data_IF_856218477542
#
_entry.id   IF_856218477542
#
_cell.length_a   1.000
_cell.length_b   1.000
_cell.length_c   1.000
_cell.angle_alpha   90.00
_cell.angle_beta   90.00
_cell.angle_gamma   90.00
#
_symmetry.space_group_name_H-M   'P 1'
#
loop_
_entity.id
_entity.type
_entity.pdbx_description
1 polymer ?
#
# COMPACT_ATOMS: atom_id res chain seq x y z
N UNK A 1 -11.33 -6.86 -2.90
CA UNK A 1 -11.61 -6.25 -1.41
C UNK A 1 -10.01 -7.19 -0.54
N UNK A 2 -9.98 -6.82 0.17
CA UNK A 2 -8.87 -6.96 1.04
C UNK A 2 -8.81 -6.77 2.40
N UNK A 3 -8.12 -7.84 3.79
CA UNK A 3 -7.83 -7.05 4.89
C UNK A 3 -6.40 -7.65 5.58
N UNK A 4 -6.52 -6.83 6.57
CA UNK A 4 -5.26 -7.45 7.36
C UNK A 4 -4.85 -6.63 8.62
N UNK A 5 -4.58 -7.57 9.52
CA UNK A 5 -3.95 -7.41 10.83
C UNK A 5 -3.08 -6.24 10.89
N UNK A 6 -2.87 -5.95 12.13
CA UNK A 6 -1.78 -5.34 12.60
C UNK A 6 -0.22 -5.78 12.16
N UNK A 7 0.96 -5.21 12.13
CA UNK A 7 1.81 -5.76 11.42
C UNK A 7 2.91 -5.04 10.01
N UNK A 8 4.01 -5.40 9.95
CA UNK A 8 4.88 -4.84 8.85
C UNK A 8 5.09 -6.16 7.73
N UNK A 9 4.86 -5.57 6.64
CA UNK A 9 5.55 -6.68 5.47
C UNK A 9 6.30 -5.77 4.63
N UNK A 10 7.27 -6.59 4.11
CA UNK A 10 8.29 -6.10 2.93
C UNK A 10 7.43 -6.17 1.80
N UNK A 11 7.44 -5.69 0.67
CA UNK A 11 7.10 -5.55 -0.65
C UNK A 11 7.31 -5.11 -1.98
N UNK A 12 7.59 -5.28 -3.23
CA UNK A 12 8.01 -4.91 -4.35
C UNK A 12 6.97 -4.98 -5.67
N UNK A 13 6.32 -3.74 -5.82
CA UNK A 13 5.42 -3.90 -7.09
C UNK A 13 6.06 -4.14 -8.36
N UNK A 14 7.37 -4.59 -8.72
CA UNK A 14 8.08 -4.82 -9.92
C UNK A 14 7.33 -4.03 -11.42
N UNK A 15 6.31 -4.52 -11.77
CA UNK A 15 6.14 -3.92 -13.18
C UNK A 15 4.51 -3.71 -13.00
N UNK A 16 4.15 -3.19 -11.63
CA UNK A 16 2.86 -3.27 -11.47
C UNK A 16 2.43 -1.95 -11.12
N UNK A 17 1.32 -1.29 -11.23
CA UNK A 17 0.93 0.24 -10.49
C UNK A 17 0.14 -0.32 -9.46
N UNK A 18 -0.13 -0.58 -8.24
CA UNK A 18 -1.21 -1.03 -7.75
C UNK A 18 -2.31 0.56 -6.78
N UNK A 19 -3.33 0.87 -7.12
CA UNK A 19 -3.70 1.44 -6.36
C UNK A 19 -4.96 1.00 -5.41
N UNK A 20 -4.45 1.52 -3.95
CA UNK A 20 -5.36 1.08 -2.66
C UNK A 20 -6.14 2.76 -2.61
N UNK A 21 -7.10 1.84 -2.14
CA UNK A 21 -8.79 2.53 -1.44
C UNK A 21 -8.46 1.99 -0.31
N UNK A 22 -8.71 2.72 0.65
CA UNK A 22 -8.27 2.56 2.47
C UNK A 22 -10.26 2.69 2.49
N UNK A 23 -11.01 1.56 3.03
CA UNK A 23 -12.25 1.44 3.55
C UNK A 23 -12.05 2.40 5.08
N UNK A 24 -11.27 1.86 5.55
CA UNK A 24 -11.02 1.49 6.91
C UNK A 24 -9.73 1.25 7.55
N UNK A 25 -9.29 1.73 8.95
CA UNK A 25 -7.64 1.58 9.37
C UNK A 25 -6.67 2.84 8.65
N UNK A 26 -5.17 1.86 9.87
CA UNK A 26 -4.24 3.33 9.41
C UNK A 26 -3.16 2.39 8.63
N UNK A 27 -2.75 3.04 7.40
CA UNK A 27 -1.16 2.19 7.56
C UNK A 27 0.10 3.37 7.16
N UNK A 28 1.69 3.14 7.68
CA UNK A 28 2.11 3.78 7.36
C UNK A 28 2.72 2.74 6.05
N UNK A 29 3.16 3.66 4.55
CA UNK A 29 3.93 3.00 3.56
C UNK A 29 5.40 4.23 3.77
N UNK A 30 6.31 3.14 4.02
CA UNK A 30 8.11 3.54 3.64
C UNK A 30 8.70 2.94 2.62
N UNK A 31 9.40 4.04 1.54
CA UNK A 31 9.69 3.19 0.78
C UNK A 31 11.26 2.94 1.05
N UNK A 32 12.36 2.62 0.05
CA UNK A 32 13.38 1.94 0.51
C UNK A 32 14.48 3.13 0.47
N UNK A 33 14.19 4.88 0.27
CA UNK A 33 14.99 5.99 0.52
C UNK A 33 14.49 6.44 2.09
N UNK A 34 13.58 5.67 2.91
CA UNK A 34 13.54 5.91 4.20
C UNK A 34 12.03 6.79 4.24
N UNK A 35 11.71 7.09 3.16
CA UNK A 35 10.75 8.16 3.23
C UNK A 35 9.17 7.53 3.78
N UNK A 36 8.76 7.88 4.15
CA UNK A 36 7.08 7.48 5.02
C UNK A 36 6.12 8.72 5.15
N UNK A 37 4.97 7.99 4.79
CA UNK A 37 3.53 8.26 4.25
C UNK A 37 2.58 7.68 4.69
N UNK A 38 2.38 8.51 5.68
CA UNK A 38 0.46 7.72 6.49
C UNK A 38 -0.53 8.08 5.80
N UNK A 39 -1.52 6.84 5.64
CA UNK A 39 -2.56 7.00 5.21
C UNK A 39 -3.79 6.25 6.01
N UNK A 40 -4.69 6.81 6.30
CA UNK A 40 -5.98 6.56 6.94
C UNK A 40 -7.21 5.84 6.52
N UNK A 41 -8.56 5.36 6.64
CA UNK A 41 -9.53 4.98 5.67
C UNK A 41 -10.66 6.38 5.45
N UNK A 42 -10.99 5.81 4.38
CA UNK A 42 -11.32 7.06 3.09
C UNK A 42 -10.10 7.85 2.02
N UNK A 43 -9.17 7.42 2.75
CA UNK A 43 -8.04 8.17 1.55
C UNK A 43 -7.57 6.88 0.68
N UNK A 44 -7.48 7.17 -0.46
CA UNK A 44 -6.05 6.65 -1.77
C UNK A 44 -5.05 6.77 -1.88
N UNK A 45 -4.43 5.91 -2.38
CA UNK A 45 -2.92 6.53 -2.85
C UNK A 45 -2.93 5.21 -3.71
N UNK A 46 -1.45 5.57 -4.81
CA UNK A 46 -0.89 4.43 -5.51
C UNK A 46 0.15 4.40 -5.47
N UNK A 47 0.81 2.67 -5.45
CA UNK A 47 2.19 1.84 -5.08
C UNK A 47 2.69 2.07 -5.97
N UNK A 48 3.62 2.55 -7.13
CA UNK A 48 3.84 2.68 -8.43
C UNK A 48 4.30 1.64 -8.96
N UNK A 49 5.03 1.25 -10.29
CA UNK A 49 5.88 0.64 -10.67
C UNK A 49 7.04 0.83 -10.14
N UNK A 50 7.78 -0.54 -9.84
CA UNK A 50 9.12 -0.02 -9.01
C UNK A 50 9.40 0.34 -7.96
N UNK A 51 7.88 0.35 -6.67
CA UNK A 51 8.23 0.90 -5.28
C UNK A 51 8.81 -0.37 -5.23
N UNK A 52 9.56 -0.25 -3.95
CA UNK A 52 9.87 -1.43 -2.58
C UNK A 52 10.11 -0.55 -1.60
N UNK A 53 9.24 -1.05 -0.48
CA UNK A 53 9.25 -0.87 0.61
C UNK A 53 8.65 -1.21 1.90
N UNK A 54 8.38 -0.78 3.07
CA UNK A 54 7.05 -1.67 3.93
C UNK A 54 6.19 -0.90 3.93
N UNK A 55 4.68 -1.99 4.10
CA UNK A 55 3.31 -1.77 4.28
C UNK A 55 3.45 -2.05 5.96
N UNK A 56 2.89 -0.98 6.80
CA UNK A 56 3.15 -1.31 8.33
C UNK A 56 1.52 -0.72 8.31
N UNK A 57 0.63 -1.99 8.67
CA UNK A 57 -0.35 -1.91 9.06
C UNK A 57 -0.78 -1.68 10.66
N UNK A 58 -1.25 -0.55 11.17
CA UNK A 58 -1.06 0.32 12.61
C UNK A 58 -2.33 -0.01 13.27
N UNK A 59 -3.52 0.03 12.38
CA UNK A 59 -4.91 -0.51 12.90
C UNK A 59 -5.32 -1.68 11.88
N UNK A 60 -5.92 -2.30 12.03
CA UNK A 60 -6.60 -3.61 11.43
C UNK A 60 -7.60 -2.37 9.88
N UNK A 61 -6.74 -3.08 8.75
CA UNK A 61 -7.44 -2.28 7.39
C UNK A 61 -8.54 -3.20 6.63
N UNK A 62 -9.07 -2.53 5.98
CA UNK A 62 -10.13 -3.08 4.92
C UNK A 62 -10.00 -2.18 3.34
N UNK A 63 -9.27 -2.93 2.68
CA UNK A 63 -9.22 -2.09 1.27
C UNK A 63 -10.00 -2.26 -0.19
N UNK A 64 -9.79 -1.96 -0.79
CA UNK A 64 -10.10 -1.97 -2.44
C UNK A 64 -8.55 -1.87 -3.09
N UNK A 65 -8.48 -2.77 -3.81
CA UNK A 65 -7.11 -2.41 -4.72
C UNK A 65 -7.30 -2.99 -6.45
N UNK A 66 -6.52 -2.57 -6.92
CA UNK A 66 -6.43 -2.75 -8.42
C UNK A 66 -4.79 -2.90 -8.98
N UNK A 67 -4.79 -3.32 -10.02
CA UNK A 67 -3.39 -3.82 -9.97
C UNK A 67 -3.60 -3.69 -11.80
N UNK A 68 -2.59 -2.64 -12.18
CA UNK A 68 -2.10 -2.21 -13.70
C UNK A 68 -0.81 -2.98 -14.28
N UNK A 69 -1.15 -3.76 -14.99
CA UNK A 69 0.40 -4.57 -15.74
C UNK A 69 0.90 -3.59 -16.51
N UNK A 70 1.81 -2.65 -16.59
CA UNK A 70 2.67 -1.62 -17.22
C UNK A 70 3.43 -2.43 -18.70
N UNK A 71 2.60 -2.52 -19.44
CA UNK A 71 3.49 -3.16 -21.04
C UNK A 71 5.03 -2.42 -21.00
N UNK A 72 5.80 -3.04 -21.42
CA UNK A 72 6.66 -3.02 -21.42
C UNK A 72 7.21 -2.11 -22.83
#
# INVERSE_FOLDING_TARGET
MWEMTPGTKYFECGVIDEICILIEGEVVITDSDGQSETYVGGQAFILPAGFKGTWKTVKPVKKYFAMHFNKA
#
